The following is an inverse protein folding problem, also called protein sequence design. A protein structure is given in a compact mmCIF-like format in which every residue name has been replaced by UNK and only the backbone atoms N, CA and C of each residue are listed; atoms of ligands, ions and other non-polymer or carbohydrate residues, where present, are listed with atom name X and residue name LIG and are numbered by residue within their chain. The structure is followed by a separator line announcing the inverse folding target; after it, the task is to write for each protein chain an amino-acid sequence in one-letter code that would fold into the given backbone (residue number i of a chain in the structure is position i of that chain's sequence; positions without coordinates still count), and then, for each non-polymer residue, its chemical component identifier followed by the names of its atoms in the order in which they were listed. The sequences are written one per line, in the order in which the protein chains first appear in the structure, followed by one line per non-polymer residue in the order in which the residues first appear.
data_IF_118680734882
#
_entry.id   IF_118680734882
#
_cell.length_a   1.000
_cell.length_b   1.000
_cell.length_c   1.000
_cell.angle_alpha   90.00
_cell.angle_beta   90.00
_cell.angle_gamma   90.00
#
_symmetry.space_group_name_H-M   'P 1'
#
loop_
_entity.id
_entity.type
_entity.pdbx_description
1 polymer ?
#
# COMPACT_ATOMS: atom_id res chain seq x y z
N UNK A 1 15.59 -0.33 30.92
CA UNK A 1 15.00 -0.96 29.65
C UNK A 1 15.13 -0.39 28.27
N UNK A 2 16.01 0.10 27.71
CA UNK A 2 15.64 0.92 26.04
C UNK A 2 15.22 -0.13 25.17
N UNK A 3 13.81 0.69 25.27
CA UNK A 3 12.92 -0.11 23.67
C UNK A 3 13.49 0.16 22.48
N UNK A 4 14.18 -0.52 21.77
CA UNK A 4 15.21 -0.48 20.70
C UNK A 4 13.88 0.34 19.49
N UNK A 5 14.24 1.35 19.01
CA UNK A 5 13.74 2.28 18.01
C UNK A 5 13.84 1.21 16.77
N UNK A 6 12.82 0.32 16.25
CA UNK A 6 12.34 -0.22 15.19
C UNK A 6 11.67 0.79 14.31
N UNK A 7 12.72 2.19 13.58
CA UNK A 7 12.53 2.73 12.64
C UNK A 7 12.44 1.26 11.66
N UNK A 8 11.34 0.82 10.91
CA UNK A 8 11.30 0.04 10.31
C UNK A 8 12.61 0.00 9.09
N UNK A 9 13.79 -0.59 9.08
CA UNK A 9 14.17 -0.52 7.96
C UNK A 9 13.94 -0.81 6.98
N UNK A 10 14.00 0.12 6.03
CA UNK A 10 13.60 -0.30 4.05
C UNK A 10 13.58 -1.41 3.70
N UNK A 11 12.54 -2.31 3.27
CA UNK A 11 12.61 -3.46 2.76
C UNK A 11 13.70 -3.35 1.80
N UNK A 12 14.93 -4.01 2.49
CA UNK A 12 15.94 -4.95 1.63
C UNK A 12 15.87 -5.61 0.47
N UNK A 13 14.84 -5.91 -0.15
CA UNK A 13 14.33 -6.70 -1.07
C UNK A 13 13.72 -5.41 -2.48
N UNK A 14 12.67 -4.35 -1.51
CA UNK A 14 11.82 -3.35 -2.02
C UNK A 14 12.30 -1.99 -1.43
N UNK A 15 13.89 -1.22 -1.63
CA UNK A 15 13.67 -0.09 -0.46
C UNK A 15 13.24 1.07 -1.19
N UNK A 16 12.55 0.91 -2.39
CA UNK A 16 12.00 2.09 -2.87
C UNK A 16 10.28 1.82 -2.43
N UNK A 17 9.67 0.49 -2.21
CA UNK A 17 8.50 0.11 -1.90
C UNK A 17 7.87 0.94 -0.66
N UNK A 18 6.90 0.81 -0.80
CA UNK A 18 6.02 0.82 0.66
C UNK A 18 5.98 2.53 1.11
N UNK A 19 5.39 2.27 2.18
CA UNK A 19 5.38 2.98 3.44
C UNK A 19 4.87 2.97 5.24
N UNK A 20 6.33 2.60 5.56
CA UNK A 20 6.09 2.07 6.79
C UNK A 20 5.54 2.88 7.40
N UNK A 21 5.28 4.04 7.80
CA UNK A 21 4.16 5.25 8.85
C UNK A 21 2.75 4.43 8.94
N UNK A 22 2.37 3.35 8.35
CA UNK A 22 0.73 2.98 8.28
C UNK A 22 1.51 1.23 7.98
N UNK A 23 0.28 0.44 8.69
CA UNK A 23 0.45 -0.73 8.36
C UNK A 23 -1.03 -1.06 7.35
N UNK A 24 -1.53 -1.60 6.26
CA UNK A 24 -2.43 -2.45 6.41
C UNK A 24 -3.11 -3.71 6.36
N UNK A 25 -3.98 -3.85 6.91
CA UNK A 25 -4.42 -5.23 7.41
C UNK A 25 -5.31 -5.94 6.45
N UNK A 26 -5.91 -5.35 6.31
CA UNK A 26 -7.09 -5.83 4.83
C UNK A 26 -6.89 -5.40 4.03
N UNK A 27 -7.18 -5.89 2.72
CA UNK A 27 -7.69 -5.39 1.17
C UNK A 27 -8.92 -6.42 0.96
N UNK A 28 -9.20 -5.65 0.53
CA UNK A 28 -10.74 -6.22 -0.24
C UNK A 28 -10.36 -5.67 -2.00
N UNK A 29 -10.64 -6.48 -2.48
CA UNK A 29 -10.12 -6.05 -4.08
C UNK A 29 -11.61 -6.78 -4.84
N UNK A 30 -11.92 -6.17 -5.89
CA UNK A 30 -13.19 -6.65 -6.53
C UNK A 30 -12.15 -6.40 -7.77
N UNK A 31 -11.79 -7.53 -8.53
CA UNK A 31 -10.88 -7.39 -9.92
C UNK A 31 -12.17 -8.11 -10.67
N UNK A 32 -11.89 -7.00 -12.30
CA UNK A 32 -12.09 -7.56 -13.63
C UNK A 32 -11.19 -7.52 -14.32
N UNK A 33 -10.65 -8.81 -14.68
CA UNK A 33 -9.63 -9.37 -15.73
C UNK A 33 -10.20 -9.92 -16.94
N UNK A 34 -9.35 -9.19 -17.69
CA UNK A 34 -9.68 -9.81 -19.44
C UNK A 34 -9.12 -10.23 -19.50
N UNK A 35 -8.40 -11.76 -20.17
CA UNK A 35 -7.45 -12.66 -20.77
C UNK A 35 -6.73 -11.89 -21.70
N UNK A 36 -7.79 -11.98 -23.17
CA UNK A 36 -7.62 -11.70 -24.24
C UNK A 36 -6.82 -10.62 -24.53
N UNK A 37 -7.04 -9.24 -24.11
CA UNK A 37 -6.20 -7.86 -24.17
C UNK A 37 -5.19 -8.05 -23.11
N UNK A 38 -5.55 -9.11 -22.20
CA UNK A 38 -4.95 -8.83 -21.05
C UNK A 38 -4.87 -7.38 -19.28
N UNK A 39 -6.17 -7.20 -19.80
CA UNK A 39 -6.63 -6.18 -19.29
C UNK A 39 -7.17 -6.53 -17.47
N UNK A 40 -6.50 -5.48 -16.71
CA UNK A 40 -7.11 -5.62 -15.52
C UNK A 40 -8.16 -4.36 -15.08
N UNK A 41 -8.99 -4.22 -14.10
CA UNK A 41 -9.28 -3.44 -14.00
C UNK A 41 -10.56 -3.99 -12.30
N UNK A 42 -10.66 -2.98 -11.60
CA UNK A 42 -11.19 -2.88 -10.16
C UNK A 42 -11.34 -1.94 -9.17
N UNK A 43 -11.97 -2.17 -7.96
CA UNK A 43 -11.74 -1.18 -6.90
C UNK A 43 -10.96 -1.91 -5.98
N UNK A 44 -10.18 -1.36 -4.88
CA UNK A 44 -9.42 -1.93 -3.64
C UNK A 44 -9.76 -0.96 -2.84
N UNK A 45 -10.53 -1.68 -1.06
CA UNK A 45 -10.97 -0.99 -0.10
C UNK A 45 -9.45 -1.44 0.62
N UNK A 46 -8.72 -0.44 1.54
CA UNK A 46 -7.75 -0.89 2.09
C UNK A 46 -8.31 -0.40 3.65
N UNK A 47 -8.09 -1.63 4.49
CA UNK A 47 -7.95 -0.96 6.02
C UNK A 47 -6.57 -1.01 6.61
N UNK A 48 -5.82 0.26 6.67
CA UNK A 48 -5.00 0.47 7.29
C UNK A 48 -4.82 1.13 8.95
N UNK A 49 -3.94 0.57 9.55
CA UNK A 49 -3.62 1.32 11.14
C UNK A 49 -2.35 2.16 11.23
N UNK A 50 -2.48 3.67 11.07
CA UNK A 50 -1.51 4.61 11.12
C UNK A 50 -0.58 4.51 12.43
N UNK A 51 0.52 4.42 12.08
CA UNK A 51 1.50 4.82 13.41
C UNK A 51 1.55 5.33 14.08
N UNK A 52 2.27 6.01 15.14
CA UNK A 52 2.14 7.38 16.27
C UNK A 52 1.88 8.19 15.91
N UNK A 53 3.10 8.73 14.61
CA UNK A 53 2.68 10.22 13.74
C UNK A 53 1.45 10.34 13.39
N UNK A 54 0.90 11.79 13.36
CA UNK A 54 -0.23 11.87 12.09
C UNK A 54 0.06 11.31 10.64
N UNK A 55 -0.57 11.42 10.28
CA UNK A 55 -0.09 10.69 8.70
C UNK A 55 -1.08 12.06 7.60
N UNK A 56 -0.50 12.69 7.37
CA UNK A 56 -0.68 14.05 6.26
C UNK A 56 -0.59 13.26 4.92
N UNK A 57 -0.04 12.48 4.36
CA UNK A 57 -0.45 12.39 3.18
C UNK A 57 -0.62 10.62 2.94
N UNK A 58 -1.30 10.17 1.76
CA UNK A 58 -1.26 8.39 2.22
C UNK A 58 -0.49 8.11 0.65
N UNK A 59 0.94 7.45 0.86
CA UNK A 59 1.46 7.06 -0.50
C UNK A 59 1.25 5.44 -0.79
N UNK A 60 1.05 5.02 -1.86
CA UNK A 60 0.55 3.89 -2.08
C UNK A 60 1.50 3.63 -3.76
N UNK A 61 2.05 2.57 -3.87
CA UNK A 61 2.42 2.20 -4.94
C UNK A 61 1.47 1.51 -5.99
N UNK A 62 1.14 2.00 -7.25
CA UNK A 62 0.44 1.87 -8.18
C UNK A 62 1.57 1.53 -9.37
N UNK A 63 1.79 0.59 -9.95
CA UNK A 63 1.98 0.06 -11.38
C UNK A 63 2.04 0.83 -12.41
N UNK A 64 1.65 0.88 -13.68
CA UNK A 64 1.63 1.28 -14.81
C UNK A 64 -0.48 1.20 -14.77
N UNK A 65 -1.22 0.78 -13.64
CA UNK A 65 -2.27 1.03 -13.43
C UNK A 65 -2.61 2.65 -12.99
N UNK A 66 -3.81 3.05 -13.59
CA UNK A 66 -4.20 4.94 -13.52
C UNK A 66 -5.69 4.54 -12.49
N UNK A 67 -5.88 5.80 -11.24
CA UNK A 67 -6.07 6.24 -10.95
C UNK A 67 -7.64 6.59 -11.29
N UNK A 68 -8.62 5.99 -11.67
CA UNK A 68 -9.94 6.59 -11.94
C UNK A 68 -11.04 7.36 -10.70
N UNK A 69 -10.73 6.98 -9.66
CA UNK A 69 -11.65 7.41 -8.30
C UNK A 69 -11.06 7.29 -7.22
N UNK A 70 -11.08 7.82 -5.78
CA UNK A 70 -10.64 7.57 -4.54
C UNK A 70 -12.09 8.53 -3.83
#
# INVERSE_FOLDING_TARGET
MSGERTTATADPYFPDHGDSRYRVHRYELALEYRPGPNRLAGTARLSAIAGRAPLTEFQLNLSDFRVGRI
#
